data_IF_150033694031
#
_entry.id   IF_150033694031
#
_cell.length_a   1.000
_cell.length_b   1.000
_cell.length_c   1.000
_cell.angle_alpha   90.00
_cell.angle_beta   90.00
_cell.angle_gamma   90.00
#
_symmetry.space_group_name_H-M   'P 1'
#
loop_
_entity.id
_entity.type
_entity.pdbx_description
1 polymer ?
#
# COMPACT_ATOMS: atom_id res chain seq x y z
N UNK A 1 -26.33 -8.66 1.19
CA UNK A 1 -25.21 -9.47 1.14
C UNK A 1 -25.01 -10.14 -0.69
N UNK A 2 -23.97 -9.24 -1.28
CA UNK A 2 -23.66 -9.45 -2.85
C UNK A 2 -23.53 -10.60 -2.96
N UNK A 3 -22.85 -11.48 -1.97
CA UNK A 3 -22.00 -13.10 -2.44
C UNK A 3 -20.90 -13.23 -3.01
N UNK A 4 -20.49 -11.64 -2.98
CA UNK A 4 -19.35 -11.52 -4.32
C UNK A 4 -19.82 -11.82 -5.76
N UNK A 5 -20.78 -11.32 -6.28
CA UNK A 5 -21.59 -11.51 -7.23
C UNK A 5 -21.91 -9.81 -7.66
N UNK A 6 -21.40 -10.10 -8.92
CA UNK A 6 -21.25 -8.74 -9.81
C UNK A 6 -23.09 -8.15 -10.12
N UNK A 7 -23.48 -9.41 -11.27
CA UNK A 7 -25.25 -9.28 -11.31
C UNK A 7 -25.65 -8.81 -9.93
N UNK A 8 -26.07 -9.46 -8.50
CA UNK A 8 -26.24 -8.94 -7.36
C UNK A 8 -25.83 -7.45 -6.81
N UNK A 9 -24.46 -6.89 -7.15
CA UNK A 9 -24.43 -5.33 -6.68
C UNK A 9 -24.84 -4.35 -7.77
N UNK A 10 -25.23 -5.17 -9.13
CA UNK A 10 -25.64 -3.95 -10.23
C UNK A 10 -27.33 -3.76 -9.76
N UNK A 11 -27.77 -4.52 -9.36
CA UNK A 11 -29.06 -4.78 -8.93
C UNK A 11 -29.53 -3.79 -7.68
N UNK A 12 -28.64 -4.22 -6.50
CA UNK A 12 -28.55 -3.01 -5.03
C UNK A 12 -28.21 -1.92 -5.36
N UNK A 13 -27.27 -1.34 -7.03
CA UNK A 13 -27.39 0.10 -7.60
C UNK A 13 -28.72 1.02 -7.37
N UNK A 14 -29.65 -0.32 -7.92
CA UNK A 14 -30.63 0.58 -8.72
C UNK A 14 -31.92 0.12 -7.21
N UNK A 15 -31.40 0.08 -6.05
CA UNK A 15 -32.34 0.16 -5.01
C UNK A 15 -33.11 1.26 -4.43
N UNK A 16 -33.87 1.57 -4.26
CA UNK A 16 -34.38 3.10 -3.67
C UNK A 16 -33.24 3.36 -1.72
N UNK A 17 -33.19 2.15 -1.19
CA UNK A 17 -32.15 2.99 0.18
C UNK A 17 -31.16 2.83 -0.59
N UNK A 18 -29.89 2.69 -1.91
CA UNK A 18 -28.89 2.86 -2.26
C UNK A 18 -29.14 4.19 -2.67
N UNK A 19 -30.17 4.65 -2.96
CA UNK A 19 -30.91 6.11 -4.20
C UNK A 19 -30.79 6.94 -3.24
N UNK A 20 -31.05 6.71 -2.04
CA UNK A 20 -31.15 7.89 -1.00
C UNK A 20 -30.28 7.89 -0.49
N UNK A 21 -28.99 7.06 -0.03
CA UNK A 21 -27.71 7.26 0.47
C UNK A 21 -27.28 8.53 -0.02
N UNK A 22 -26.64 9.17 0.79
CA UNK A 22 -25.42 10.17 1.20
C UNK A 22 -23.99 9.85 0.80
N UNK A 23 -24.10 8.33 1.37
CA UNK A 23 -22.36 7.62 0.91
C UNK A 23 -22.42 6.25 1.10
N UNK A 24 -21.65 5.70 0.14
CA UNK A 24 -22.31 4.11 0.50
C UNK A 24 -20.69 3.48 0.04
N UNK A 25 -20.26 2.64 1.28
CA UNK A 25 -19.37 2.37 1.94
C UNK A 25 -19.29 0.38 1.75
N UNK A 26 -18.26 0.08 -0.07
CA UNK A 26 -18.55 -0.69 -0.80
C UNK A 26 -19.13 -0.82 -2.02
N UNK A 27 -19.04 -2.07 -2.80
CA UNK A 27 -18.85 -3.16 -2.67
C UNK A 27 -17.09 -3.44 -2.49
N UNK A 28 -17.02 -4.20 -1.31
CA UNK A 28 -15.29 -4.82 -0.94
C UNK A 28 -15.04 -5.07 -2.50
N UNK A 29 -15.12 -6.25 -3.08
CA UNK A 29 -14.30 -6.88 -4.45
C UNK A 29 -14.13 -6.00 -5.95
N UNK A 30 -13.44 -5.82 -6.50
CA UNK A 30 -13.04 -5.37 -7.51
C UNK A 30 -14.47 -5.12 -8.51
N UNK A 31 -14.82 -6.33 -9.21
CA UNK A 31 -15.71 -6.81 -9.93
C UNK A 31 -17.18 -6.35 -9.58
N UNK A 32 -17.29 -6.64 -8.23
CA UNK A 32 -18.89 -6.41 -7.48
C UNK A 32 -18.90 -4.43 -8.06
N UNK A 33 -17.57 -3.78 -7.26
CA UNK A 33 -17.43 -2.14 -6.91
C UNK A 33 -17.69 -1.54 -8.76
N UNK A 34 -17.22 -2.23 -9.66
CA UNK A 34 -17.42 -2.11 -11.15
C UNK A 34 -18.69 -1.87 -11.36
N UNK A 35 -18.93 -3.28 -10.87
CA UNK A 35 -20.45 -3.74 -11.53
C UNK A 35 -21.67 -2.42 -11.25
N UNK A 36 -21.43 -2.67 -10.05
CA UNK A 36 -22.22 -0.99 -8.63
C UNK A 36 -22.32 -0.04 -9.25
N UNK A 37 -20.60 0.67 -9.77
CA UNK A 37 -20.45 2.31 -9.94
C UNK A 37 -21.13 2.91 -11.54
N UNK A 38 -21.17 1.44 -12.03
CA UNK A 38 -21.41 1.59 -13.85
C UNK A 38 -22.56 1.67 -13.59
N UNK A 39 -23.70 1.06 -13.26
CA UNK A 39 -25.36 0.95 -12.69
C UNK A 39 -25.41 2.48 -12.00
N UNK A 40 -24.93 2.92 -11.09
CA UNK A 40 -24.94 4.11 -10.41
C UNK A 40 -24.52 5.40 -11.32
N UNK A 41 -23.84 5.59 -12.21
CA UNK A 41 -22.81 6.27 -12.88
C UNK A 41 -24.32 6.67 -14.28
N UNK A 42 -25.03 5.42 -14.65
CA UNK A 42 -25.91 5.68 -15.54
C UNK A 42 -26.99 6.20 -15.06
N UNK A 43 -27.52 6.26 -13.90
CA UNK A 43 -28.93 6.71 -13.36
C UNK A 43 -28.59 8.33 -13.18
N UNK A 44 -27.67 8.86 -13.36
CA UNK A 44 -27.48 10.53 -13.24
C UNK A 44 -27.67 11.03 -11.93
N UNK A 45 -27.41 10.34 -11.04
CA UNK A 45 -27.05 10.48 -9.46
C UNK A 45 -26.11 10.19 -9.19
N UNK A 46 -25.29 11.24 -8.39
CA UNK A 46 -23.57 11.04 -7.74
C UNK A 46 -23.89 10.83 -6.48
N UNK A 47 -23.47 9.20 -6.14
CA UNK A 47 -23.01 8.57 -4.77
C UNK A 47 -22.10 8.65 -4.76
N UNK A 48 -21.37 9.74 -3.53
CA UNK A 48 -20.21 9.22 -3.11
C UNK A 48 -19.78 7.70 -2.72
N UNK A 49 -19.09 6.86 -3.49
CA UNK A 49 -19.10 5.80 -3.26
C UNK A 49 -17.16 5.23 -2.89
N UNK A 50 -17.42 4.64 -1.52
CA UNK A 50 -15.94 3.84 -0.66
C UNK A 50 -15.64 2.37 -1.13
N UNK A 51 -14.48 2.67 -1.52
CA UNK A 51 -13.40 1.45 -2.04
C UNK A 51 -12.94 1.09 -0.40
N UNK A 52 -13.14 0.22 0.02
CA UNK A 52 -13.00 0.00 1.63
C UNK A 52 -11.78 -0.79 1.39
N UNK A 53 -11.55 -1.97 0.68
CA UNK A 53 -10.23 -3.00 0.74
C UNK A 53 -9.49 -3.18 -0.67
N UNK A 54 -9.93 -2.71 -1.80
CA UNK A 54 -9.49 -2.62 -3.11
C UNK A 54 -8.57 -1.37 -3.58
N UNK A 55 -7.52 -1.51 -3.94
CA UNK A 55 -6.46 -0.45 -4.69
C UNK A 55 -6.42 -0.75 -5.82
N UNK A 56 -7.06 -1.74 -6.48
CA UNK A 56 -7.31 -1.48 -7.91
C UNK A 56 -8.32 -0.91 -8.45
N UNK A 57 -9.55 -0.85 -7.94
CA UNK A 57 -10.44 -0.10 -8.57
C UNK A 57 -10.53 1.34 -9.40
N UNK A 58 -9.35 1.68 -9.35
CA UNK A 58 -9.71 3.25 -9.64
C UNK A 58 -8.88 3.02 -11.20
N UNK A 59 -8.65 1.89 -11.54
CA UNK A 59 -8.21 2.02 -13.57
C UNK A 59 -9.08 1.35 -13.89
N UNK A 60 -10.33 0.41 -13.57
CA UNK A 60 -11.21 0.05 -14.30
C UNK A 60 -12.83 0.57 -13.60
N UNK A 61 -12.76 1.95 -12.86
CA UNK A 61 -14.27 2.74 -12.41
C UNK A 61 -13.46 4.09 -12.95
N UNK A 62 -14.31 4.46 -13.91
CA UNK A 62 -14.20 5.83 -14.33
C UNK A 62 -15.24 6.62 -13.74
N UNK A 63 -15.51 6.66 -12.23
CA UNK A 63 -16.05 7.32 -11.43
C UNK A 63 -15.54 8.66 -10.53
N UNK A 64 -15.51 9.70 -10.96
CA UNK A 64 -15.03 11.13 -10.28
C UNK A 64 -15.37 10.98 -8.66
N UNK A 65 -16.48 10.07 -7.96
CA UNK A 65 -17.04 9.64 -6.94
C UNK A 65 -16.49 8.94 -6.05
N UNK A 66 -15.54 8.02 -6.52
CA UNK A 66 -15.24 6.96 -6.24
C UNK A 66 -14.14 7.17 -5.17
N UNK A 67 -14.06 7.30 -3.99
CA UNK A 67 -13.03 7.00 -2.56
C UNK A 67 -12.45 6.02 -2.83
N UNK A 68 -11.30 5.77 -2.91
CA UNK A 68 -10.00 4.30 -2.87
C UNK A 68 -9.21 4.33 -1.56
N UNK A 69 -9.94 3.68 -0.66
CA UNK A 69 -9.36 3.48 0.72
C UNK A 69 -7.85 2.92 0.80
N UNK A 70 -7.65 1.88 0.31
CA UNK A 70 -6.52 0.99 0.03
C UNK A 70 -5.54 2.11 -1.17
N UNK A 71 -4.23 1.93 0.31
CA UNK A 71 -3.68 2.84 -1.12
C UNK A 71 -2.94 1.97 -1.92
N UNK A 72 -3.01 2.63 -3.59
CA UNK A 72 -2.56 1.34 -4.66
C UNK A 72 -1.12 0.93 -4.59
N UNK A 73 -0.27 0.26 -5.13
CA UNK A 73 1.15 -0.34 -5.19
C UNK A 73 2.05 1.13 -5.89
N UNK A 74 1.52 1.84 -6.57
CA UNK A 74 2.16 2.74 -6.72
C UNK A 74 2.81 3.92 -6.11
N UNK A 75 1.54 4.30 -5.36
CA UNK A 75 2.37 4.93 -4.15
C UNK A 75 3.37 4.40 -3.14
N UNK A 76 3.33 3.07 -2.71
CA UNK A 76 4.35 2.10 -2.14
C UNK A 76 5.68 2.62 -2.76
N UNK A 77 5.49 2.68 -3.93
CA UNK A 77 6.95 1.90 -4.78
C UNK A 77 7.47 3.92 -4.93
N UNK A 78 6.23 4.76 -5.51
CA UNK A 78 6.90 6.16 -5.11
C UNK A 78 7.52 6.70 -3.56
N UNK A 79 6.52 6.45 -2.70
CA UNK A 79 7.23 6.66 -1.52
C UNK A 79 8.63 5.64 -1.26
N UNK A 80 8.77 5.02 -0.94
CA UNK A 80 9.85 3.85 -1.21
C UNK A 80 11.13 4.81 -1.81
N UNK A 81 10.69 5.32 -3.21
CA UNK A 81 11.72 6.11 -4.49
C UNK A 81 12.10 7.61 -3.22
N UNK A 82 10.99 7.75 -2.62
CA UNK A 82 11.30 9.36 -1.82
C UNK A 82 11.96 9.05 -0.26
N UNK A 83 11.71 8.07 0.15
CA UNK A 83 12.56 7.60 1.07
C UNK A 83 13.94 7.66 0.92
N UNK A 84 14.15 6.54 -0.79
CA UNK A 84 16.04 6.36 -0.26
C UNK A 84 16.21 7.30 -0.67
N UNK A 85 15.83 8.63 -1.80
CA UNK A 85 16.09 9.81 -2.10
C UNK A 85 16.83 10.61 -0.66
N UNK A 86 15.34 10.83 0.22
CA UNK A 86 15.95 11.53 1.11
C UNK A 86 16.50 11.25 2.34
N UNK A 87 16.81 9.86 2.19
CA UNK A 87 17.56 8.90 3.51
C UNK A 87 19.39 8.81 3.11
N UNK A 88 19.56 8.18 2.07
CA UNK A 88 20.98 7.94 1.62
C UNK A 88 21.41 8.30 0.02
N UNK A 89 20.46 9.59 -0.41
CA UNK A 89 20.91 10.07 -1.76
C UNK A 89 21.67 9.36 -2.67
N UNK A 90 21.50 8.20 -3.08
CA UNK A 90 22.71 7.05 -3.42
C UNK A 90 22.93 7.54 -4.95
N UNK A 91 23.80 7.12 -5.04
CA UNK A 91 24.53 7.58 -6.95
C UNK A 91 23.96 6.34 -7.76
N UNK A 92 23.49 5.12 -7.36
CA UNK A 92 23.29 3.84 -7.76
C UNK A 92 22.40 3.35 -7.26
N UNK A 93 20.80 2.43 -7.72
CA UNK A 93 19.87 1.79 -7.44
C UNK A 93 20.18 0.22 -8.15
N UNK A 94 19.91 -0.67 -7.27
CA UNK A 94 19.82 -1.98 -7.54
C UNK A 94 18.70 -2.37 -7.42
N UNK A 95 17.67 -2.95 -8.76
CA UNK A 95 16.87 -3.51 -8.83
C UNK A 95 16.86 -4.67 -8.98
N UNK A 96 16.89 -5.94 -8.18
CA UNK A 96 16.71 -7.08 -8.51
C UNK A 96 15.08 -8.00 -9.18
N UNK A 97 14.91 -8.19 -10.40
CA UNK A 97 14.04 -8.57 -11.29
C UNK A 97 13.99 -10.36 -11.12
N UNK A 98 12.77 -10.73 -10.65
CA UNK A 98 13.01 -12.23 -11.09
C UNK A 98 12.68 -12.81 -11.92
N UNK A 99 11.83 -11.64 -13.50
CA UNK A 99 11.57 -11.78 -14.86
C UNK A 99 10.05 -11.78 -15.21
N UNK A 100 9.20 -12.00 -13.85
CA UNK A 100 7.68 -12.44 -13.97
C UNK A 100 7.12 -10.59 -14.21
N UNK A 101 6.55 -10.61 -15.12
CA UNK A 101 5.55 -8.82 -15.39
C UNK A 101 4.89 -8.56 -14.63
N UNK A 102 4.23 -8.89 -13.71
CA UNK A 102 3.74 -8.41 -12.45
C UNK A 102 4.55 -7.55 -11.89
N UNK A 103 5.72 -7.32 -11.74
CA UNK A 103 7.19 -6.91 -10.71
C UNK A 103 6.87 -5.47 -11.49
N UNK A 104 6.76 -5.23 -12.63
CA UNK A 104 6.12 -4.26 -13.68
C UNK A 104 5.37 -3.07 -13.02
N UNK A 105 4.46 -3.30 -12.22
CA UNK A 105 3.62 -2.21 -11.63
C UNK A 105 3.98 -1.79 -10.01
N UNK A 106 5.24 -2.28 -9.93
CA UNK A 106 5.65 -1.46 -8.82
C UNK A 106 7.17 -0.85 -9.37
N UNK A 107 7.96 -1.41 -10.58
CA UNK A 107 9.01 -1.19 -10.94
C UNK A 107 8.88 0.29 -11.54
N UNK A 108 8.03 -0.06 -12.59
CA UNK A 108 7.45 1.31 -13.71
C UNK A 108 7.36 2.77 -12.60
N UNK A 109 6.37 2.82 -11.60
CA UNK A 109 6.19 4.01 -10.56
C UNK A 109 7.44 4.01 -9.78
N UNK A 110 8.37 3.26 -9.11
CA UNK A 110 9.48 3.40 -8.71
C UNK A 110 10.69 3.75 -9.91
N UNK A 111 10.79 3.43 -10.76
CA UNK A 111 11.90 3.94 -11.44
C UNK A 111 11.49 5.70 -11.88
N UNK A 112 10.02 5.79 -12.00
CA UNK A 112 9.32 7.52 -12.39
C UNK A 112 9.94 8.25 -11.09
N UNK A 113 9.40 7.77 -9.91
CA UNK A 113 9.80 8.43 -8.97
C UNK A 113 11.38 8.77 -8.62
N UNK A 114 11.85 7.62 -8.25
CA UNK A 114 13.15 8.00 -8.47
C UNK A 114 14.11 8.97 -9.45
N UNK A 115 13.35 8.84 -10.75
CA UNK A 115 14.22 9.99 -11.64
C UNK A 115 13.39 11.36 -11.10
N UNK A 116 12.14 11.54 -10.77
CA UNK A 116 11.25 12.31 -10.24
C UNK A 116 11.98 13.10 -8.83
N UNK A 117 12.37 12.55 -8.13
CA UNK A 117 13.22 13.12 -6.93
C UNK A 117 14.24 13.20 -6.63
N UNK A 118 15.27 12.53 -7.48
CA UNK A 118 16.71 12.56 -7.83
C UNK A 118 16.92 13.79 -8.91
N UNK A 119 15.98 14.32 -9.65
CA UNK A 119 16.22 14.68 -10.86
C UNK A 119 17.16 14.41 -11.65
N UNK A 120 17.19 12.70 -11.89
CA UNK A 120 17.88 11.72 -12.80
C UNK A 120 19.16 11.96 -12.29
N UNK A 121 19.59 12.03 -11.09
CA UNK A 121 20.54 11.87 -10.80
C UNK A 121 21.13 10.31 -10.12
N UNK A 122 20.53 9.79 -9.57
CA UNK A 122 20.48 8.02 -9.00
C UNK A 122 20.41 7.38 -10.56
N UNK A 123 21.40 6.89 -11.21
CA UNK A 123 21.65 5.82 -11.61
C UNK A 123 20.73 4.46 -11.37
N UNK A 124 20.00 3.73 -12.09
CA UNK A 124 19.14 2.84 -12.33
C UNK A 124 19.71 1.73 -13.16
N UNK A 125 20.42 0.05 -12.16
CA UNK A 125 20.52 -0.83 -12.55
C UNK A 125 19.67 -2.00 -11.97
N UNK A 126 19.19 -2.53 -13.39
CA UNK A 126 17.96 -3.63 -12.97
C UNK A 126 17.91 -4.67 -13.41
N UNK A 127 18.68 -5.41 -13.23
CA UNK A 127 19.20 -6.57 -13.73
C UNK A 127 18.48 -7.87 -13.60
N UNK A 128 17.71 -8.66 -14.30
CA UNK A 128 16.87 -10.30 -14.16
C UNK A 128 17.91 -11.06 -13.71
N UNK A 129 18.09 -11.36 -12.48
CA UNK A 129 18.29 -12.03 -11.46
C UNK A 129 17.99 -13.56 -11.43
N UNK A 130 18.86 -14.79 -12.11
CA UNK A 130 18.60 -16.17 -12.04
C UNK A 130 19.36 -16.85 -11.47
N UNK A 131 18.64 -17.88 -10.76
CA UNK A 131 19.35 -18.66 -9.17
C UNK A 131 19.97 -17.81 -8.37
N UNK A 132 19.38 -16.53 -7.65
CA UNK A 132 20.27 -15.93 -7.01
C UNK A 132 21.57 -15.53 -7.84
N UNK A 133 22.23 -15.28 -8.84
CA UNK A 133 23.66 -15.06 -9.19
C UNK A 133 23.38 -13.13 -9.41
N UNK A 134 24.27 -12.77 -8.34
CA UNK A 134 24.81 -11.61 -8.14
C UNK A 134 26.13 -11.16 -8.58
N UNK A 135 26.88 -12.29 -9.03
CA UNK A 135 28.20 -11.98 -9.49
C UNK A 135 28.63 -10.72 -10.09
N UNK A 136 27.82 -10.68 -11.35
CA UNK A 136 27.74 -9.30 -12.17
C UNK A 136 27.68 -8.04 -11.85
N UNK A 137 27.21 -7.83 -10.48
CA UNK A 137 27.26 -6.89 -9.54
C UNK A 137 27.65 -6.25 -8.82
N UNK A 138 28.93 -7.33 -8.53
CA UNK A 138 30.33 -6.96 -7.42
C UNK A 138 31.07 -6.13 -7.91
N UNK A 139 31.16 -5.71 -8.98
CA UNK A 139 32.23 -4.41 -9.39
C UNK A 139 31.83 -3.64 -9.48
N UNK A 140 30.44 -3.29 -9.29
CA UNK A 140 29.73 -2.46 -9.18
C UNK A 140 29.57 -2.11 -7.92
N UNK A 141 29.49 -2.26 -6.89
CA UNK A 141 28.95 -2.26 -5.43
C UNK A 141 30.55 -1.43 -4.85
N UNK A 142 29.73 -0.66 -3.84
CA UNK A 142 30.88 0.13 -2.92
C UNK A 142 31.10 -0.47 -1.91
N UNK A 143 32.51 -0.37 -1.18
CA UNK A 143 32.95 -0.89 -0.17
C UNK A 143 32.57 -0.24 1.14
N UNK A 144 32.44 1.29 0.90
CA UNK A 144 32.54 2.14 2.28
C UNK A 144 30.67 2.83 1.65
N UNK A 145 30.22 2.96 1.00
CA UNK A 145 29.18 3.82 0.58
C UNK A 145 27.56 2.52 0.77
N UNK A 146 26.68 2.86 1.07
CA UNK A 146 25.63 1.88 1.67
C UNK A 146 25.28 1.70 -0.50
N UNK A 147 25.00 0.30 -0.50
CA UNK A 147 24.59 -0.44 -1.30
C UNK A 147 23.00 -0.10 -1.85
N UNK A 148 22.16 0.17 -2.35
CA UNK A 148 20.56 0.34 -1.90
C UNK A 148 19.92 -0.74 -3.05
N UNK A 149 19.64 -1.85 -2.52
CA UNK A 149 18.33 -2.67 -3.22
C UNK A 149 17.16 -2.77 -3.25
N UNK A 150 16.74 -2.95 -4.06
CA UNK A 150 14.96 -2.76 -4.47
C UNK A 150 14.81 -4.48 -5.14
N UNK A 151 13.96 -5.05 -4.21
CA UNK A 151 13.13 -6.33 -4.42
C UNK A 151 11.91 -6.50 -4.50
N UNK A 152 11.32 -6.38 -5.75
CA UNK A 152 10.13 -5.98 -5.46
C UNK A 152 9.04 -7.28 -6.44
N UNK A 153 9.71 -8.56 -5.76
CA UNK A 153 9.43 -9.80 -6.01
C UNK A 153 8.47 -9.91 -4.81
N UNK A 154 7.26 -11.50 -5.52
CA UNK A 154 6.72 -11.64 -4.68
C UNK A 154 6.97 -12.91 -4.78
N UNK A 155 7.33 -13.73 -5.64
CA UNK A 155 7.40 -14.87 -6.11
C UNK A 155 8.82 -15.29 -4.66
N UNK A 156 8.29 -16.66 -3.56
CA UNK A 156 9.06 -17.46 -2.97
C UNK A 156 10.40 -17.99 -3.37
N UNK A 157 10.28 -18.44 -4.22
CA UNK A 157 11.50 -19.33 -4.62
C UNK A 157 12.50 -18.40 -5.46
N UNK A 158 12.19 -17.26 -5.75
CA UNK A 158 13.27 -16.67 -6.37
C UNK A 158 13.69 -15.63 -4.74
N UNK A 159 12.99 -15.13 -4.29
CA UNK A 159 13.15 -14.46 -2.93
C UNK A 159 14.43 -14.84 -1.73
N UNK A 160 13.40 -16.55 -1.67
CA UNK A 160 14.67 -17.14 -0.44
C UNK A 160 16.14 -17.41 -1.30
N UNK A 161 16.41 -17.54 -2.40
CA UNK A 161 17.62 -17.62 -2.96
C UNK A 161 18.47 -16.46 -2.79
N UNK A 162 17.53 -15.56 -3.81
CA UNK A 162 18.19 -13.92 -3.98
C UNK A 162 18.26 -13.17 -2.35
N UNK A 163 17.30 -13.87 -1.57
CA UNK A 163 18.18 -12.91 -0.06
C UNK A 163 19.37 -13.32 0.55
N UNK A 164 19.64 -14.93 0.39
CA UNK A 164 20.63 -15.71 0.72
C UNK A 164 21.89 -14.68 0.21
N UNK A 165 21.64 -15.19 -1.19
CA UNK A 165 22.60 -14.66 -1.87
C UNK A 165 23.39 -13.02 -1.70
N UNK A 166 22.23 -12.34 -0.76
CA UNK A 166 22.58 -10.52 -0.55
C UNK A 166 23.15 -10.72 0.68
N UNK A 167 22.45 -11.50 1.93
CA UNK A 167 23.37 -11.81 3.22
C UNK A 167 24.76 -12.47 2.80
N UNK A 168 24.94 -13.04 2.17
CA UNK A 168 26.59 -13.78 1.67
C UNK A 168 27.06 -12.10 1.67
N UNK A 169 26.32 -11.51 0.43
CA UNK A 169 27.29 -9.82 -0.02
C UNK A 169 27.04 -8.64 1.15
N UNK A 170 26.85 -9.06 2.31
CA UNK A 170 26.52 -8.03 3.26
C UNK A 170 27.32 -7.97 3.96
N UNK A 171 27.96 -9.39 4.03
CA UNK A 171 29.33 -9.17 4.92
C UNK A 171 30.51 -8.87 4.49
N UNK A 172 30.70 -7.92 3.35
CA UNK A 172 31.64 -7.44 2.44
C UNK A 172 31.18 -6.27 2.17
N UNK A 173 30.17 -5.97 1.76
CA UNK A 173 29.71 -4.25 1.35
C UNK A 173 28.51 -4.02 2.27
N UNK A 174 28.49 -2.61 2.77
CA UNK A 174 27.16 -2.44 3.10
C UNK A 174 25.67 -2.03 2.42
N UNK A 175 25.19 -3.20 2.73
CA UNK A 175 23.48 -2.88 2.19
C UNK A 175 22.44 -2.73 2.99
N UNK A 176 21.48 -2.03 2.07
CA UNK A 176 20.29 -2.07 2.52
C UNK A 176 19.22 -2.50 1.25
N UNK A 177 18.42 -3.09 2.14
CA UNK A 177 17.11 -3.68 1.43
C UNK A 177 16.10 -2.90 1.27
N UNK A 178 15.45 -2.48 0.08
CA UNK A 178 14.23 -2.16 0.15
C UNK A 178 13.09 -3.54 -0.70
N UNK A 179 12.28 -3.84 0.09
CA UNK A 179 11.15 -5.14 -0.31
C UNK A 179 10.07 -4.82 -0.66
N UNK A 180 9.18 -5.42 -1.66
CA UNK A 180 7.92 -5.41 -1.63
C UNK A 180 6.81 -5.39 -0.51
N UNK A 181 5.67 -4.54 -0.56
CA UNK A 181 4.85 -4.29 0.97
C UNK A 181 4.43 -5.18 1.28
N UNK A 182 3.71 -6.41 0.43
CA UNK A 182 3.53 -7.70 1.02
C UNK A 182 4.36 -8.74 1.10
N UNK A 183 5.65 -8.20 1.91
CA UNK A 183 6.56 -9.29 2.67
C UNK A 183 6.21 -9.10 4.00
N UNK A 184 5.66 -8.77 4.62
CA UNK A 184 5.20 -8.64 5.73
C UNK A 184 4.34 -9.75 6.36
N UNK A 185 3.44 -10.38 5.25
CA UNK A 185 2.66 -11.17 5.41
C UNK A 185 3.22 -12.43 5.21
N UNK A 186 4.83 -12.42 4.69
CA UNK A 186 5.83 -13.46 4.56
C UNK A 186 6.35 -14.84 5.56
N UNK A 187 5.77 -15.38 5.94
CA UNK A 187 6.01 -16.06 6.82
C UNK A 187 7.34 -16.80 6.76
N UNK A 188 7.69 -16.78 5.82
CA UNK A 188 9.16 -17.82 5.18
C UNK A 188 10.36 -16.91 4.88
N UNK A 189 10.00 -15.37 5.37
CA UNK A 189 10.93 -14.63 5.16
C UNK A 189 11.65 -14.59 6.55
N UNK A 190 12.50 -14.52 6.91
CA UNK A 190 13.33 -14.63 8.37
C UNK A 190 13.64 -13.55 8.98
N UNK A 191 13.32 -12.85 9.81
CA UNK A 191 13.27 -11.31 10.35
C UNK A 191 14.68 -11.28 10.57
N UNK A 192 15.14 -12.19 10.96
CA UNK A 192 16.85 -11.89 11.47
C UNK A 192 17.69 -11.67 10.35
N UNK A 193 17.14 -12.23 8.99
CA UNK A 193 18.33 -12.35 7.54
C UNK A 193 17.47 -10.82 7.17
N UNK A 194 16.03 -10.34 7.23
CA UNK A 194 15.85 -9.08 7.09
C UNK A 194 16.72 -8.10 7.86
N UNK A 195 16.59 -8.26 8.82
CA UNK A 195 17.26 -7.16 9.96
C UNK A 195 19.08 -7.05 9.56
N UNK A 196 19.64 -8.36 8.85
CA UNK A 196 20.97 -8.33 8.72
C UNK A 196 21.17 -7.44 7.35
N UNK A 197 20.44 -7.58 6.58
CA UNK A 197 20.18 -6.64 5.21
C UNK A 197 19.39 -5.33 5.57
N UNK A 198 19.40 -4.79 6.63
CA UNK A 198 18.80 -3.19 7.02
C UNK A 198 17.45 -3.33 6.27
N UNK A 199 16.50 -4.49 6.59
CA UNK A 199 15.44 -4.37 5.17
C UNK A 199 13.83 -3.49 6.30
N UNK A 200 13.69 -2.37 4.32
CA UNK A 200 12.73 -1.49 4.85
C UNK A 200 11.84 -2.26 3.36
N UNK A 201 10.48 -1.82 4.14
CA UNK A 201 9.02 -1.98 3.68
C UNK A 201 8.36 -1.09 3.70
N UNK A 202 7.35 -0.60 2.64
CA UNK A 202 6.47 0.45 2.60
C UNK A 202 5.00 -0.29 3.32
N UNK A 203 4.37 0.16 4.03
CA UNK A 203 3.30 -0.40 5.04
C UNK A 203 2.34 0.58 5.50
N UNK A 204 0.58 0.30 5.13
CA UNK A 204 -0.38 1.76 5.24
C UNK A 204 -1.12 1.41 6.56
N UNK A 205 -0.91 -0.09 7.08
CA UNK A 205 -1.98 -0.51 7.97
C UNK A 205 -1.82 -1.60 8.87
N UNK A 206 -0.38 -1.34 9.85
CA UNK A 206 0.24 -1.91 10.42
C UNK A 206 -0.26 -1.30 11.95
N UNK A 207 -0.62 -2.56 12.66
CA UNK A 207 -1.58 -2.57 14.64
C UNK A 207 0.24 -2.43 15.17
N UNK A 208 -0.01 -1.05 15.87
CA UNK A 208 0.57 -0.70 17.26
C UNK A 208 -0.31 -1.09 18.26
N UNK A 209 -0.17 -2.15 19.12
CA UNK A 209 -0.42 -3.09 19.99
C UNK A 209 -0.09 -2.40 21.34
N UNK A 210 0.77 -1.46 21.60
CA UNK A 210 1.00 -1.09 22.67
C UNK A 210 0.65 0.61 21.95
N UNK A 211 0.25 0.68 20.98
CA UNK A 211 -1.04 1.97 21.49
C UNK A 211 -2.09 2.26 22.63
N UNK A 212 -2.61 3.37 23.36
CA UNK A 212 -3.07 3.09 24.35
C UNK A 212 -5.00 3.22 23.69
N UNK A 213 -4.67 3.83 22.15
CA UNK A 213 -5.84 3.86 21.47
C UNK A 213 -6.15 2.45 21.45
N UNK A 214 -5.55 1.60 20.87
CA UNK A 214 -5.98 0.52 19.85
C UNK A 214 -6.20 -0.62 21.24
N UNK A 215 -5.59 0.05 22.51
CA UNK A 215 -6.04 -1.03 23.74
C UNK A 215 -7.71 -0.69 24.11
N UNK A 216 -7.82 0.68 23.70
CA UNK A 216 -8.35 1.20 24.35
C UNK A 216 -10.10 0.48 23.59
N UNK A 217 -9.61 0.55 22.53
CA UNK A 217 -10.56 0.10 21.18
C UNK A 217 -11.04 -1.25 21.49
N UNK A 218 -10.26 -2.41 21.83
CA UNK A 218 -9.91 -3.59 22.04
C UNK A 218 -11.06 -4.15 22.76
N UNK A 219 -10.62 -3.62 24.26
CA UNK A 219 -11.61 -3.35 25.14
C UNK A 219 -13.08 -3.19 24.99
N UNK A 220 -13.45 -2.24 24.39
CA UNK A 220 -14.35 -1.76 24.22
C UNK A 220 -15.40 -2.51 23.13
N UNK A 221 -14.48 -3.07 22.01
CA UNK A 221 -15.01 -3.90 21.39
C UNK A 221 -15.73 -5.52 21.69
N UNK A 222 -14.60 -5.94 22.49
CA UNK A 222 -14.70 -7.04 23.36
C UNK A 222 -15.97 -6.93 24.22
N UNK A 223 -16.51 -5.51 25.03
CA UNK A 223 -17.44 -5.68 25.52
C UNK A 223 -18.54 -5.36 24.91
N UNK A 224 -18.68 -4.72 23.76
CA UNK A 224 -19.46 -4.72 22.74
C UNK A 224 -19.98 -5.97 22.09
N UNK A 225 -19.28 -6.94 21.00
CA UNK A 225 -19.43 -7.95 20.44
C UNK A 225 -18.93 -8.91 20.86
N UNK A 226 -18.80 -9.23 22.50
CA UNK A 226 -18.13 -10.58 22.61
C UNK A 226 -17.14 -11.35 21.28
N UNK A 227 -16.44 -11.01 21.10
CA UNK A 227 -15.24 -11.07 20.02
C UNK A 227 -14.49 -10.54 20.35
N UNK A 228 -12.89 -10.70 19.53
CA UNK A 228 -12.10 -10.42 19.15
C UNK A 228 -12.20 -9.25 18.13
N UNK A 229 -11.53 -8.09 17.95
CA UNK A 229 -11.53 -7.56 16.66
C UNK A 229 -10.70 -7.72 15.57
N UNK A 230 -11.14 -8.15 14.44
CA UNK A 230 -10.28 -8.72 13.77
C UNK A 230 -9.32 -7.34 12.83
N UNK A 231 -8.40 -7.29 11.91
CA UNK A 231 -7.67 -6.07 11.60
C UNK A 231 -8.97 -5.39 10.55
N UNK A 232 -9.41 -6.03 9.81
CA UNK A 232 -11.04 -5.41 9.35
C UNK A 232 -12.09 -5.05 9.97
N UNK A 233 -12.14 -4.79 11.66
CA UNK A 233 -13.22 -4.57 12.64
C UNK A 233 -12.25 -2.99 12.50
N UNK A 234 -11.19 -2.95 12.70
CA UNK A 234 -10.29 -1.57 13.01
C UNK A 234 -10.23 -0.50 11.65
N UNK A 235 -10.31 -0.95 10.74
CA UNK A 235 -10.54 -0.99 9.50
C UNK A 235 -11.53 -0.03 9.04
N UNK A 236 -12.95 -0.48 9.22
CA UNK A 236 -14.08 -0.02 9.40
C UNK A 236 -14.85 0.59 10.43
N UNK A 237 -14.00 0.65 11.64
CA UNK A 237 -14.03 1.51 12.55
C UNK A 237 -13.39 2.94 12.17
N UNK A 238 -12.33 3.14 11.68
CA UNK A 238 -11.43 4.42 11.01
C UNK A 238 -12.42 4.82 9.91
N UNK A 239 -12.64 4.48 9.16
CA UNK A 239 -13.73 4.55 7.74
C UNK A 239 -15.28 4.88 7.92
N UNK A 240 -15.78 4.43 9.44
CA UNK A 240 -16.86 4.59 10.09
C UNK A 240 -16.66 6.26 10.26
N UNK A 241 -15.58 5.78 10.97
CA UNK A 241 -15.20 7.98 11.75
C UNK A 241 -14.79 8.99 10.91
N UNK A 242 -14.04 8.85 9.99
CA UNK A 242 -13.89 9.32 8.95
C UNK A 242 -15.06 10.13 8.50
N UNK A 243 -15.52 9.08 7.37
CA UNK A 243 -16.95 9.42 6.90
C UNK A 243 -18.00 9.91 7.21
N UNK A 244 -18.16 9.16 8.50
CA UNK A 244 -19.00 9.54 9.19
C UNK A 244 -18.95 10.92 9.92
N UNK A 245 -17.39 12.08 10.39
CA UNK A 245 -17.34 12.84 10.71
C UNK A 245 -17.52 13.64 9.30
N UNK A 246 -17.24 13.60 8.24
CA UNK A 246 -17.49 14.08 7.37
C UNK A 246 -19.26 14.78 6.80
N UNK A 247 -19.82 13.62 6.91
CA UNK A 247 -20.97 13.74 6.73
C UNK A 247 -21.59 14.29 7.96
N UNK A 248 -21.69 14.30 9.15
CA UNK A 248 -22.10 15.23 10.52
C UNK A 248 -21.12 16.69 10.08
N UNK A 249 -20.42 16.79 10.43
CA UNK A 249 -20.20 18.37 9.87
C UNK A 249 -20.38 18.65 8.40
N UNK A 250 -20.18 18.54 7.31
CA UNK A 250 -20.21 19.12 6.10
C UNK A 250 -20.52 18.39 4.65
N UNK A 251 -21.78 17.50 4.59
CA UNK A 251 -21.76 16.71 2.94
C UNK A 251 -20.84 16.89 1.68
N UNK A 252 -21.16 18.35 1.84
CA UNK A 252 -20.20 18.93 0.85
C UNK A 252 -18.24 18.54 0.56
N UNK A 253 -18.36 18.10 1.93
CA UNK A 253 -16.49 18.01 2.54
C UNK A 253 -16.39 16.56 1.39
N UNK A 254 -17.05 15.53 1.46
CA UNK A 254 -16.55 14.51 0.45
C UNK A 254 -16.14 14.93 -1.02
N UNK A 255 -16.44 16.00 -1.40
CA UNK A 255 -15.83 16.55 -2.33
C UNK A 255 -14.50 17.27 -2.42
N UNK A 256 -13.68 17.38 -1.08
CA UNK A 256 -12.79 17.94 -0.90
C UNK A 256 -11.73 17.65 -0.05
N UNK A 257 -11.80 15.91 0.00
CA UNK A 257 -10.86 14.73 0.90
C UNK A 257 -9.27 15.09 0.70
N UNK A 258 -9.04 16.18 -0.26
CA UNK A 258 -7.51 16.61 -0.10
C UNK A 258 -7.03 17.20 0.99
N UNK A 259 -8.14 18.36 1.62
CA UNK A 259 -8.14 19.50 1.95
C UNK A 259 -7.61 19.00 3.83
N UNK A 260 -7.30 17.62 4.30
CA UNK A 260 -7.39 17.27 5.71
C UNK A 260 -6.91 15.62 5.55
N UNK A 261 -5.86 16.01 6.10
CA UNK A 261 -5.31 14.09 6.60
C UNK A 261 -5.95 13.96 7.71
N UNK A 262 -6.35 12.45 7.88
CA UNK A 262 -6.54 11.93 8.86
C UNK A 262 -5.29 10.65 9.63
N UNK A 263 -5.91 10.69 10.83
CA UNK A 263 -4.92 9.57 11.41
C UNK A 263 -6.38 8.66 12.30
N UNK A 264 -6.14 7.39 12.34
CA UNK A 264 -7.15 6.72 12.63
C UNK A 264 -6.24 5.58 13.91
N UNK A 265 -7.26 4.26 14.28
CA UNK A 265 -6.23 3.55 14.80
C UNK A 265 -5.08 2.76 14.45
N UNK A 266 -5.74 2.98 13.07
CA UNK A 266 -4.41 1.57 12.55
C UNK A 266 -4.13 2.67 10.44
N UNK A 267 -5.23 3.20 10.33
CA UNK A 267 -5.25 3.97 8.88
C UNK A 267 -5.07 5.28 8.74
N UNK A 268 -4.49 5.94 7.90
CA UNK A 268 -4.28 7.48 7.55
C UNK A 268 -4.40 7.74 6.07
N UNK A 269 -4.98 8.35 6.00
CA UNK A 269 -5.78 9.05 5.31
C UNK A 269 -4.91 10.40 4.39
N UNK A 270 -4.38 10.32 3.05
CA UNK A 270 -4.22 11.55 2.86
C UNK A 270 -4.46 11.16 1.21
N UNK A 271 -5.99 12.03 1.03
CA UNK A 271 -6.33 11.70 -0.31
C UNK A 271 -5.81 12.35 -1.39
N UNK A 272 -5.75 12.47 -2.95
CA UNK A 272 -5.71 12.99 -3.61
C UNK A 272 -6.93 13.03 -5.18
N UNK A 273 -6.91 13.66 -5.40
CA UNK A 273 -8.28 13.61 -6.65
C UNK A 273 -7.01 13.32 -7.58
N UNK A 274 -7.36 12.22 -8.47
CA UNK A 274 -7.22 11.58 -9.75
C UNK A 274 -8.57 11.76 -10.87
N UNK A 275 -7.86 12.81 -11.86
CA UNK A 275 -8.39 12.82 -12.96
C UNK A 275 -9.35 12.00 -13.85
N UNK A 276 -10.94 11.48 -13.64
CA UNK A 276 -11.31 10.82 -14.45
C UNK A 276 -11.23 9.39 -13.44
N UNK A 277 -11.20 9.50 -12.30
CA UNK A 277 -11.03 8.36 -11.14
C UNK A 277 -11.17 8.45 -10.01
N UNK A 278 -11.31 9.89 -9.52
CA UNK A 278 -11.85 10.07 -8.39
C UNK A 278 -10.84 9.99 -7.02
N UNK A 279 -11.24 10.27 -5.71
CA UNK A 279 -9.58 10.38 -4.73
C UNK A 279 -9.39 9.03 -4.24
N UNK A 280 -7.89 8.93 -4.11
CA UNK A 280 -7.06 7.91 -4.36
C UNK A 280 -6.02 8.06 -2.91
N UNK A 281 -6.54 7.65 -1.88
CA UNK A 281 -5.63 7.51 -0.59
C UNK A 281 -4.09 7.14 -1.30
N UNK A 282 -2.87 8.17 -0.77
CA UNK A 282 -1.65 7.85 -1.18
C UNK A 282 -0.51 7.79 0.07
N UNK A 283 -1.17 8.03 1.33
CA UNK A 283 -0.64 7.97 2.55
C UNK A 283 0.34 6.44 2.62
N UNK A 284 1.72 6.33 3.03
CA UNK A 284 2.21 5.56 2.74
C UNK A 284 3.31 5.43 4.60
N UNK A 285 3.68 4.61 5.10
CA UNK A 285 4.62 4.61 6.17
C UNK A 285 5.59 3.94 5.59
N UNK A 286 6.93 4.28 6.45
CA UNK A 286 8.24 3.40 5.93
C UNK A 286 8.79 2.42 7.29
N UNK A 287 8.43 1.25 7.04
CA UNK A 287 8.73 0.28 8.01
C UNK A 287 10.32 -0.45 7.94
N UNK A 288 11.38 -0.24 8.90
CA UNK A 288 12.84 -1.16 9.14
C UNK A 288 12.49 -2.53 10.08
N UNK A 289 12.95 -3.39 9.46
CA UNK A 289 13.21 -4.32 10.51
C UNK A 289 14.29 -4.36 11.41
N UNK A 290 13.97 -3.96 12.80
CA UNK A 290 15.06 -3.31 13.80
C UNK A 290 14.18 -4.42 15.27
N UNK A 291 15.47 -5.28 15.80
CA UNK A 291 15.42 -5.89 16.94
C UNK A 291 13.81 -7.20 16.76
N UNK A 292 14.15 -7.96 15.30
CA UNK A 292 13.17 -8.47 15.12
C UNK A 292 11.59 -7.99 14.98
N UNK A 293 11.45 -7.04 15.00
CA UNK A 293 10.25 -6.75 14.79
C UNK A 293 10.58 -5.14 13.42
N UNK A 294 8.89 -4.74 12.66
CA UNK A 294 8.71 -4.12 11.82
C UNK A 294 8.64 -2.64 12.60
N UNK A 295 9.86 -1.88 12.92
CA UNK A 295 9.70 -0.43 13.17
C UNK A 295 9.23 0.95 12.43
N UNK A 296 8.27 1.70 12.81
CA UNK A 296 8.27 2.67 11.71
C UNK A 296 9.85 3.83 11.61
N UNK A 297 10.12 4.03 10.40
CA UNK A 297 11.57 4.67 10.16
C UNK A 297 10.49 6.61 10.24
N UNK A 298 11.23 7.53 10.91
CA UNK A 298 10.66 8.70 10.23
C UNK A 298 11.93 9.21 9.83
#
# INVERSE_FOLDING_TARGET
DTKDAPAASSNLAVTPAIRTSDLVVGPVFPDDLQAFTNVLAGSGKVIPTVSPLSPAAPATVKDQFLVTVATPLEYHAWSTAAFINEHYKPKKVFILKSGYSDENKYITPFKKGTDSVSKRKTKIIAPTVVRGRLDELIPQLSTTEENVFVVPSTNQQFLVVTLRSLDSLAKRYPITLFGHPSWAKFSYLKPDLLQRLKTHISNTDRIDYKSPQISAFIRNYRKAYRSEPTHYSMMGFDEGLYFGALLGENPDDLKKLDKKDFTGLLNKYRFIKKPGLGWVNTHVNMLEYNNFELKKVE
#
